data_IF_395751054075
#
_entry.id   IF_395751054075
#
_cell.length_a   1.000
_cell.length_b   1.000
_cell.length_c   1.000
_cell.angle_alpha   90.00
_cell.angle_beta   90.00
_cell.angle_gamma   90.00
#
_symmetry.space_group_name_H-M   'P 1'
#
loop_
_entity.id
_entity.type
_entity.pdbx_description
1 polymer ?
#
# COMPACT_ATOMS: atom_id res chain seq x y z
N UNK A 1 21.17 42.77 18.84
CA UNK A 1 22.47 43.01 19.48
C UNK A 1 23.28 41.97 19.13
N UNK A 2 24.22 42.01 18.23
CA UNK A 2 25.48 41.52 18.01
C UNK A 2 26.24 41.52 19.12
N UNK A 3 26.34 40.44 20.49
CA UNK A 3 26.86 40.61 21.59
C UNK A 3 28.54 39.58 20.72
N UNK A 4 29.75 40.96 20.32
CA UNK A 4 30.91 40.48 20.28
C UNK A 4 31.61 39.45 21.12
N UNK A 5 31.79 37.99 21.01
CA UNK A 5 32.33 36.89 21.62
C UNK A 5 33.87 37.29 21.46
N UNK A 6 34.13 37.03 22.89
CA UNK A 6 35.54 37.24 22.65
C UNK A 6 36.06 35.23 21.96
N UNK A 7 37.15 35.27 20.89
CA UNK A 7 37.06 34.16 20.20
C UNK A 7 37.85 32.99 21.29
N UNK A 8 38.91 33.72 22.08
CA UNK A 8 39.50 32.24 23.20
C UNK A 8 38.44 31.78 24.20
N UNK A 9 37.49 31.93 24.28
CA UNK A 9 36.26 32.00 24.92
C UNK A 9 34.87 30.89 24.35
N UNK A 10 34.70 31.42 23.47
CA UNK A 10 33.47 30.98 22.33
C UNK A 10 33.85 29.54 22.54
N UNK A 11 32.36 29.04 23.34
CA UNK A 11 32.15 27.49 22.55
C UNK A 11 31.55 27.45 21.63
N UNK A 12 31.24 25.98 20.37
CA UNK A 12 30.43 26.20 19.31
C UNK A 12 29.09 26.31 19.42
N UNK A 13 28.37 26.02 20.28
CA UNK A 13 27.21 26.05 21.02
C UNK A 13 26.96 28.11 20.77
N UNK A 14 27.75 28.72 20.89
CA UNK A 14 26.99 30.41 20.74
C UNK A 14 27.38 30.68 19.27
N UNK A 15 28.06 29.65 18.51
CA UNK A 15 28.23 29.89 16.81
C UNK A 15 26.95 29.69 16.26
N UNK A 16 26.37 28.22 16.34
CA UNK A 16 25.14 27.73 15.53
C UNK A 16 23.84 27.82 16.36
N UNK A 17 23.11 28.71 15.28
CA UNK A 17 21.67 29.27 15.86
C UNK A 17 20.54 27.72 15.41
N UNK A 18 20.10 27.18 15.88
CA UNK A 18 19.49 26.14 15.53
C UNK A 18 17.67 26.81 14.69
N UNK A 19 17.41 28.32 15.25
CA UNK A 19 16.46 28.54 14.90
C UNK A 19 16.01 28.58 13.04
N UNK A 20 17.13 29.22 12.53
CA UNK A 20 16.52 29.06 10.63
C UNK A 20 16.31 27.49 10.58
N UNK A 21 16.83 26.79 11.12
CA UNK A 21 16.78 24.89 10.62
C UNK A 21 15.11 24.91 10.83
N UNK A 22 15.08 24.92 12.38
CA UNK A 22 13.25 24.91 13.12
C UNK A 22 12.52 25.78 12.54
N UNK A 23 12.55 26.69 11.78
CA UNK A 23 11.66 27.88 11.06
C UNK A 23 11.61 26.74 9.43
N UNK A 24 12.45 26.57 8.94
CA UNK A 24 12.41 25.62 7.40
C UNK A 24 11.73 24.21 7.82
N UNK A 25 11.87 23.64 8.79
CA UNK A 25 11.51 22.46 8.43
C UNK A 25 9.74 22.68 9.33
N UNK A 26 9.75 23.46 10.33
CA UNK A 26 8.00 23.82 10.22
C UNK A 26 7.28 24.66 9.09
N UNK A 27 8.00 25.32 8.15
CA UNK A 27 7.57 25.97 6.85
C UNK A 27 7.35 24.68 6.01
N UNK A 28 7.75 23.28 5.73
CA UNK A 28 7.72 22.89 5.06
C UNK A 28 6.90 21.72 5.25
N UNK A 29 6.63 21.82 7.07
CA UNK A 29 5.20 20.76 7.01
C UNK A 29 3.76 21.86 7.38
N UNK A 30 3.97 22.87 7.71
CA UNK A 30 3.12 23.42 7.87
C UNK A 30 2.49 24.06 6.57
N UNK A 31 3.10 24.72 5.20
CA UNK A 31 2.86 24.98 3.99
C UNK A 31 2.71 24.34 2.77
N UNK A 32 4.01 23.44 3.09
CA UNK A 32 4.04 22.42 1.41
C UNK A 32 2.42 21.84 1.32
N UNK A 33 2.15 21.83 -0.06
CA UNK A 33 1.23 21.38 -1.05
C UNK A 33 1.42 19.83 -0.97
N UNK A 34 2.27 19.19 -0.46
CA UNK A 34 2.31 17.91 -0.17
C UNK A 34 2.15 17.29 0.96
N UNK A 35 2.31 18.02 2.08
CA UNK A 35 1.88 17.76 3.43
C UNK A 35 0.74 17.98 3.83
N UNK A 36 -0.55 17.44 3.49
CA UNK A 36 -1.80 17.27 3.39
C UNK A 36 -1.97 16.59 4.66
N UNK A 37 -3.46 16.79 5.25
CA UNK A 37 -4.35 16.08 5.93
C UNK A 37 -4.28 14.73 6.04
N UNK A 38 -4.26 14.18 6.63
CA UNK A 38 -4.48 12.62 6.50
C UNK A 38 -5.98 12.17 6.44
N UNK A 39 -6.27 11.61 5.08
CA UNK A 39 -7.34 11.08 4.60
C UNK A 39 -7.63 9.68 5.58
N UNK A 40 -8.42 9.87 6.65
CA UNK A 40 -8.93 8.67 8.13
C UNK A 40 -10.20 8.38 8.05
N UNK A 41 -11.09 8.78 6.58
CA UNK A 41 -12.38 8.35 6.85
C UNK A 41 -12.55 6.64 6.90
N UNK A 42 -11.21 6.06 6.48
CA UNK A 42 -11.51 4.50 6.44
C UNK A 42 -10.09 3.72 6.61
N UNK A 43 -9.62 2.41 6.65
CA UNK A 43 -8.18 2.26 6.64
C UNK A 43 -7.92 2.29 5.37
N UNK A 44 -8.72 2.01 4.31
CA UNK A 44 -8.79 2.34 2.84
C UNK A 44 -8.19 3.60 2.36
N UNK A 45 -8.67 3.91 2.78
CA UNK A 45 -8.60 5.73 2.41
C UNK A 45 -6.94 6.37 3.03
N UNK A 46 -6.76 5.40 4.39
CA UNK A 46 -5.76 5.78 4.68
C UNK A 46 -4.04 5.30 4.02
N UNK A 47 -4.48 4.10 3.60
CA UNK A 47 -3.59 2.91 2.91
C UNK A 47 -3.08 4.01 1.73
N UNK A 48 -3.86 4.34 1.30
CA UNK A 48 -4.50 5.00 -0.40
C UNK A 48 -3.62 5.89 -0.39
N UNK A 49 -3.58 7.15 0.63
CA UNK A 49 -3.61 8.05 0.54
C UNK A 49 -1.76 7.75 1.10
N UNK A 50 -1.38 7.32 1.50
CA UNK A 50 0.25 7.25 1.84
C UNK A 50 0.73 6.78 0.96
N UNK A 51 0.16 5.90 -0.10
CA UNK A 51 0.69 5.29 -1.42
C UNK A 51 0.73 6.26 -2.88
N UNK A 52 0.04 7.27 -2.53
CA UNK A 52 -0.30 8.13 -4.13
C UNK A 52 1.12 9.39 -4.24
N UNK A 53 1.13 8.94 -5.57
CA UNK A 53 2.37 9.91 -6.39
C UNK A 53 1.20 10.94 -6.75
N UNK A 54 1.67 12.20 -6.56
CA UNK A 54 1.60 13.47 -7.15
C UNK A 54 2.23 14.43 -8.32
N UNK A 55 2.28 14.61 -9.01
CA UNK A 55 2.80 15.67 -10.35
C UNK A 55 2.77 17.10 -9.79
N UNK A 56 1.93 17.37 -8.85
CA UNK A 56 1.81 18.87 -8.40
C UNK A 56 2.86 18.76 -7.35
N UNK A 57 3.09 20.04 -7.38
CA UNK A 57 3.62 20.78 -6.19
C UNK A 57 5.26 21.51 -6.28
N UNK A 58 6.09 21.76 -5.48
CA UNK A 58 7.37 22.49 -5.87
C UNK A 58 8.27 21.71 -6.74
N UNK A 59 8.36 22.34 -7.86
CA UNK A 59 9.13 21.51 -8.84
C UNK A 59 8.35 20.95 -9.52
N UNK A 60 7.16 20.29 -9.27
CA UNK A 60 6.16 19.72 -10.09
C UNK A 60 5.48 20.59 -11.35
N UNK A 61 3.99 19.77 -11.86
CA UNK A 61 3.99 20.83 -12.36
C UNK A 61 2.25 21.63 -12.18
N UNK A 62 2.03 22.54 -12.78
CA UNK A 62 0.89 23.22 -11.98
C UNK A 62 -0.55 22.72 -13.17
N UNK A 63 -1.59 22.87 -12.57
CA UNK A 63 -3.17 22.31 -13.31
C UNK A 63 -3.30 22.33 -14.69
N UNK A 64 -2.94 24.20 -14.54
CA UNK A 64 -3.06 24.82 -16.51
C UNK A 64 -1.55 24.44 -17.46
N UNK A 65 -0.83 24.39 -16.51
CA UNK A 65 0.59 24.01 -17.85
C UNK A 65 0.41 22.30 -17.83
N UNK A 66 -0.14 21.62 -17.30
CA UNK A 66 -0.11 20.22 -17.40
C UNK A 66 -1.24 19.90 -18.60
N UNK A 67 -0.60 19.63 -19.94
CA UNK A 67 -1.31 19.59 -20.98
C UNK A 67 -2.02 17.75 -21.19
N UNK A 68 -2.50 17.37 -22.02
CA UNK A 68 -2.97 15.96 -22.57
C UNK A 68 -1.97 14.91 -22.38
N UNK A 69 -1.17 15.03 -22.88
CA UNK A 69 0.12 14.24 -22.80
C UNK A 69 0.52 13.49 -21.46
N UNK A 70 0.23 14.76 -20.28
CA UNK A 70 1.26 13.84 -19.40
C UNK A 70 0.45 13.77 -18.61
N UNK A 71 -1.63 13.88 -18.63
CA UNK A 71 -2.11 13.19 -17.79
C UNK A 71 -2.30 11.74 -18.65
N UNK A 72 -1.88 11.15 -19.49
CA UNK A 72 -2.56 9.88 -20.73
C UNK A 72 -1.72 8.63 -19.73
N UNK A 73 -1.96 8.00 -19.95
CA UNK A 73 -1.77 6.46 -19.13
C UNK A 73 -0.73 6.16 -20.31
N UNK A 74 0.58 6.04 -19.78
CA UNK A 74 1.66 5.80 -20.64
C UNK A 74 2.11 3.91 -20.09
N UNK A 75 2.21 3.43 -21.56
CA UNK A 75 2.42 2.03 -21.43
C UNK A 75 3.69 0.92 -20.33
N UNK A 76 4.69 2.31 -19.79
CA UNK A 76 5.85 2.20 -18.58
C UNK A 76 4.72 2.18 -17.35
N UNK A 77 4.10 2.67 -16.73
CA UNK A 77 3.07 2.58 -15.88
C UNK A 77 2.88 1.36 -15.39
N UNK A 78 2.81 0.36 -16.43
CA UNK A 78 2.36 -1.34 -16.24
C UNK A 78 2.87 -1.74 -14.77
N UNK A 79 2.57 -2.48 -13.99
CA UNK A 79 3.42 -2.77 -12.68
C UNK A 79 3.57 -2.11 -11.83
N UNK A 80 3.58 -0.43 -12.11
CA UNK A 80 4.21 0.73 -11.21
C UNK A 80 3.44 1.83 -10.62
N UNK A 81 1.97 2.09 -11.50
CA UNK A 81 1.20 3.09 -11.10
C UNK A 81 -0.21 2.69 -11.86
N UNK A 82 -1.04 2.58 -11.22
CA UNK A 82 -2.47 2.04 -11.47
C UNK A 82 -3.10 2.91 -12.71
N UNK A 83 -3.58 2.26 -13.83
CA UNK A 83 -4.02 3.20 -14.62
C UNK A 83 -6.11 3.83 -14.22
N UNK A 84 -5.84 2.79 -13.11
CA UNK A 84 -7.63 3.18 -13.36
C UNK A 84 -7.70 4.26 -12.21
N UNK A 85 -6.85 4.18 -10.75
CA UNK A 85 -7.34 4.91 -9.91
C UNK A 85 -6.98 6.32 -9.84
N UNK A 86 -7.26 7.14 -10.32
CA UNK A 86 -6.71 9.04 -10.59
C UNK A 86 -8.27 9.26 -9.62
N UNK A 87 -8.08 10.58 -9.35
CA UNK A 87 -9.64 11.65 -8.69
C UNK A 87 -10.16 11.99 -10.23
N UNK A 88 -11.23 11.89 -10.03
CA UNK A 88 -11.92 12.52 -11.32
C UNK A 88 -11.79 14.67 -11.33
N UNK A 89 -12.30 15.03 -12.71
CA UNK A 89 -12.21 15.90 -12.76
C UNK A 89 -10.90 16.95 -12.80
N UNK A 90 -10.37 18.27 -11.95
CA UNK A 90 -9.15 19.05 -12.51
C UNK A 90 -8.07 18.32 -12.77
N UNK A 91 -7.66 17.35 -11.69
CA UNK A 91 -6.50 16.80 -11.10
C UNK A 91 -6.00 15.43 -12.05
N UNK A 92 -7.18 14.76 -12.80
CA UNK A 92 -6.91 13.69 -13.78
C UNK A 92 -5.47 13.95 -14.05
N UNK A 93 -5.45 12.20 -14.16
CA UNK A 93 -3.43 11.92 -14.27
C UNK A 93 -2.48 12.89 -13.71
N UNK A 94 -2.44 13.31 -12.87
CA UNK A 94 -1.71 14.11 -12.40
C UNK A 94 -1.61 13.65 -10.95
N UNK A 95 -2.32 12.70 -10.40
CA UNK A 95 -2.76 12.18 -8.62
C UNK A 95 -3.19 10.30 -9.31
N UNK A 96 -1.67 9.74 -8.97
CA UNK A 96 -1.96 8.21 -9.56
C UNK A 96 -1.91 7.97 -8.08
N UNK A 97 -2.19 6.82 -7.77
CA UNK A 97 -1.96 5.75 -7.03
C UNK A 97 -0.83 4.40 -7.34
N UNK A 98 0.23 3.95 -6.86
CA UNK A 98 0.92 2.87 -6.61
C UNK A 98 -0.07 1.71 -7.03
N UNK A 99 1.10 0.74 -7.67
CA UNK A 99 0.54 -0.45 -7.78
C UNK A 99 0.68 -0.81 -7.01
N UNK A 100 0.12 -2.65 -6.82
CA UNK A 100 0.18 -3.54 -5.36
C UNK A 100 1.68 -3.38 -4.83
N UNK A 101 2.20 -4.33 -6.01
CA UNK A 101 3.65 -4.54 -6.11
C UNK A 101 4.63 -3.71 -6.51
N UNK A 102 4.90 -2.78 -6.82
CA UNK A 102 5.66 -1.49 -6.63
C UNK A 102 6.48 -1.50 -6.02
N UNK A 103 7.85 -0.86 -6.20
CA UNK A 103 8.67 -0.51 -5.22
C UNK A 103 9.09 0.58 -5.58
N UNK A 104 10.15 1.37 -5.15
CA UNK A 104 10.96 2.09 -5.49
C UNK A 104 12.81 2.16 -5.20
N UNK A 105 13.47 2.36 -5.78
CA UNK A 105 14.77 1.94 -5.87
C UNK A 105 15.78 2.73 -5.06
N UNK A 106 16.67 2.83 -4.97
CA UNK A 106 17.40 3.74 -4.61
C UNK A 106 17.58 4.96 -5.00
N UNK A 107 17.55 5.41 -6.49
CA UNK A 107 17.77 6.74 -7.27
C UNK A 107 16.19 7.35 -7.51
N UNK A 108 14.91 6.60 -6.89
CA UNK A 108 13.66 6.67 -7.22
C UNK A 108 13.33 6.47 -8.04
N UNK A 109 13.21 5.50 -8.90
CA UNK A 109 12.35 4.99 -9.55
C UNK A 109 11.74 4.15 -9.44
N UNK A 110 10.70 3.77 -9.98
CA UNK A 110 9.30 2.73 -9.73
C UNK A 110 9.50 1.60 -10.54
N UNK A 111 9.80 0.46 -9.57
CA UNK A 111 10.42 -0.88 -10.41
C UNK A 111 8.87 -1.70 -9.98
N UNK A 112 8.85 -2.58 -11.09
CA UNK A 112 7.39 -4.04 -10.68
C UNK A 112 8.56 -5.44 -10.90
N UNK A 113 7.94 -5.80 -10.07
CA UNK A 113 8.52 -7.61 -9.82
C UNK A 113 8.11 -8.27 -11.48
N UNK A 114 9.47 -9.39 -11.67
CA UNK A 114 8.85 -10.28 -12.59
C UNK A 114 9.82 -11.39 -12.29
N UNK A 115 9.33 -12.37 -12.73
CA UNK A 115 10.01 -14.04 -12.42
C UNK A 115 10.29 -14.05 -13.45
N UNK A 116 11.77 -14.43 -13.79
CA UNK A 116 12.93 -14.82 -14.56
C UNK A 116 12.35 -16.10 -15.01
N UNK A 117 12.53 -16.05 -16.64
CA UNK A 117 12.34 -16.89 -17.85
C UNK A 117 13.49 -17.98 -18.32
N UNK A 118 14.47 -19.16 -17.73
CA UNK A 118 15.10 -19.79 -18.57
C UNK A 118 14.70 -20.96 -19.40
N UNK A 119 14.91 -20.48 -20.90
CA UNK A 119 14.63 -21.71 -22.42
C UNK A 119 13.67 -22.48 -22.06
N UNK A 120 12.31 -21.16 -21.61
CA UNK A 120 11.03 -21.45 -22.01
C UNK A 120 10.47 -21.92 -20.72
N UNK A 121 11.94 -21.65 -19.80
CA UNK A 121 11.36 -22.43 -18.23
C UNK A 121 10.93 -21.54 -17.42
N UNK A 122 9.95 -21.12 -16.40
CA UNK A 122 10.50 -20.09 -15.61
C UNK A 122 11.01 -20.70 -14.35
N UNK A 123 11.79 -19.79 -13.79
CA UNK A 123 12.66 -20.20 -12.55
C UNK A 123 11.16 -19.80 -11.20
N UNK A 124 11.69 -21.33 -10.40
CA UNK A 124 11.21 -20.62 -9.42
C UNK A 124 11.87 -19.96 -8.39
N UNK A 125 11.33 -19.16 -7.58
CA UNK A 125 11.58 -18.04 -6.70
C UNK A 125 12.88 -17.43 -6.82
N UNK A 126 12.80 -16.87 -8.22
CA UNK A 126 13.74 -15.56 -8.84
C UNK A 126 12.56 -14.59 -8.83
N UNK A 127 12.29 -13.91 -8.23
CA UNK A 127 11.95 -12.48 -8.46
C UNK A 127 13.21 -10.98 -8.53
N UNK A 128 13.05 -10.98 -9.54
CA UNK A 128 14.25 -9.63 -10.05
C UNK A 128 12.70 -8.54 -10.20
N UNK A 129 13.73 -6.93 -9.62
CA UNK A 129 12.69 -5.71 -9.80
C UNK A 129 13.42 -5.40 -11.10
N UNK A 130 12.49 -4.67 -11.73
CA UNK A 130 13.01 -4.32 -13.34
C UNK A 130 12.60 -2.91 -13.10
N UNK A 131 13.38 -1.59 -13.22
CA UNK A 131 13.04 -0.14 -13.55
C UNK A 131 12.86 0.00 -15.35
N UNK A 132 11.37 0.70 -15.81
CA UNK A 132 11.10 1.28 -17.12
C UNK A 132 11.87 1.08 -18.17
N UNK A 133 13.41 1.49 -17.93
CA UNK A 133 13.85 1.13 -18.56
C UNK A 133 15.05 0.20 -18.70
N UNK A 134 15.14 -0.67 -18.15
CA UNK A 134 15.63 -2.03 -18.15
C UNK A 134 13.89 -3.13 -18.97
N UNK A 135 12.94 -3.01 -18.50
CA UNK A 135 12.31 -3.27 -18.83
C UNK A 135 11.81 -3.42 -20.59
N UNK A 136 12.33 -2.60 -20.90
CA UNK A 136 12.29 -2.23 -22.87
C UNK A 136 13.52 -3.43 -23.23
N UNK A 137 14.16 -3.95 -22.72
CA UNK A 137 14.90 -4.87 -23.31
C UNK A 137 14.52 -5.83 -23.10
N UNK A 138 13.58 -6.45 -22.35
CA UNK A 138 13.45 -7.83 -21.85
C UNK A 138 11.93 -8.05 -23.23
N UNK A 139 11.76 -9.48 -23.19
CA UNK A 139 10.43 -10.00 -23.54
C UNK A 139 9.72 -9.99 -22.54
N UNK A 140 8.84 -10.06 -22.13
CA UNK A 140 8.13 -10.15 -21.31
C UNK A 140 6.63 -10.85 -21.59
N UNK A 141 6.41 -11.73 -20.57
CA UNK A 141 4.98 -12.88 -21.02
C UNK A 141 3.92 -12.39 -19.60
N UNK A 142 2.95 -12.15 -20.02
CA UNK A 142 1.53 -11.94 -19.39
C UNK A 142 1.42 -13.15 -18.12
N UNK A 143 0.55 -12.13 -16.83
CA UNK A 143 0.97 -13.37 -15.88
C UNK A 143 -0.29 -14.89 -15.87
N UNK A 144 -1.57 -14.67 -17.13
CA UNK A 144 -2.62 -15.65 -17.52
C UNK A 144 -1.46 -16.76 -18.69
N UNK A 145 -0.35 -16.81 -18.53
CA UNK A 145 0.41 -17.65 -19.63
C UNK A 145 0.31 -19.03 -18.83
N UNK A 146 -0.19 -20.06 -19.31
CA UNK A 146 -0.13 -21.37 -18.91
C UNK A 146 0.97 -21.90 -18.91
N UNK A 147 1.47 -22.42 -17.74
CA UNK A 147 2.52 -23.33 -16.92
C UNK A 147 1.97 -24.45 -16.72
N UNK A 148 2.93 -25.79 -17.33
CA UNK A 148 3.14 -27.01 -17.36
C UNK A 148 3.54 -27.07 -14.85
N UNK A 149 3.29 -28.19 -14.54
CA UNK A 149 4.05 -28.39 -13.12
C UNK A 149 5.49 -28.14 -13.27
N UNK A 150 6.30 -28.55 -14.31
CA UNK A 150 7.68 -28.29 -14.61
C UNK A 150 8.10 -26.90 -14.72
N UNK A 151 7.12 -25.99 -14.61
CA UNK A 151 7.76 -24.39 -14.67
C UNK A 151 7.75 -24.09 -16.41
N UNK A 152 7.70 -25.10 -17.25
CA UNK A 152 7.62 -25.18 -18.78
C UNK A 152 6.40 -24.37 -19.00
N UNK A 153 6.60 -23.18 -20.25
CA UNK A 153 5.48 -22.47 -20.75
C UNK A 153 4.51 -23.43 -22.20
N UNK A 154 3.47 -23.59 -22.10
CA UNK A 154 3.09 -24.86 -22.66
C UNK A 154 2.34 -24.41 -24.25
N UNK A 155 2.07 -22.72 -24.44
CA UNK A 155 1.61 -22.34 -25.63
C UNK A 155 3.23 -22.20 -26.90
N UNK A 156 2.93 -22.25 -28.04
CA UNK A 156 4.00 -22.00 -29.19
C UNK A 156 4.01 -20.88 -28.97
N UNK A 157 3.16 -20.19 -29.18
CA UNK A 157 2.77 -18.67 -29.14
C UNK A 157 2.32 -17.95 -28.15
N UNK A 158 2.80 -16.99 -27.15
CA UNK A 158 2.30 -16.29 -26.10
C UNK A 158 2.69 -14.91 -26.56
N UNK A 159 1.13 -14.41 -25.77
CA UNK A 159 1.56 -12.80 -25.27
C UNK A 159 2.42 -11.78 -24.64
N UNK A 160 3.11 -11.51 -25.12
CA UNK A 160 4.07 -10.81 -24.49
C UNK A 160 4.53 -9.11 -25.06
N UNK A 161 5.10 -8.57 -24.25
CA UNK A 161 5.16 -7.11 -24.25
C UNK A 161 6.74 -7.13 -24.38
N UNK A 162 7.13 -6.52 -25.73
CA UNK A 162 8.40 -6.29 -26.35
C UNK A 162 8.39 -4.57 -26.24
N UNK A 163 9.88 -3.81 -25.86
CA UNK A 163 9.33 -2.80 -26.02
C UNK A 163 8.32 -1.54 -26.60
N UNK A 164 7.41 -1.38 -25.45
CA UNK A 164 6.45 -1.17 -24.90
C UNK A 164 5.35 -1.86 -26.10
N UNK A 165 5.39 -2.43 -27.31
CA UNK A 165 4.29 -3.26 -28.05
C UNK A 165 4.27 -4.44 -27.58
N UNK A 166 2.75 -5.02 -27.94
CA UNK A 166 2.25 -6.37 -28.07
C UNK A 166 2.52 -7.02 -28.80
N UNK A 167 3.46 -8.53 -28.93
CA UNK A 167 4.32 -9.18 -29.95
C UNK A 167 3.17 -10.78 -29.37
N UNK A 168 3.10 -11.29 -30.33
CA UNK A 168 3.39 -12.96 -30.51
C UNK A 168 4.91 -13.96 -30.15
N UNK A 169 5.44 -14.02 -29.13
CA UNK A 169 6.61 -14.58 -28.93
C UNK A 169 6.80 -16.64 -28.62
N UNK A 170 7.62 -17.11 -29.11
CA UNK A 170 8.19 -18.28 -28.46
C UNK A 170 8.40 -18.38 -27.06
N UNK A 171 8.42 -19.34 -26.79
CA UNK A 171 8.45 -20.04 -25.01
C UNK A 171 10.38 -19.21 -25.06
N UNK A 172 11.06 -19.80 -26.18
CA UNK A 172 12.75 -19.53 -25.96
C UNK A 172 13.02 -18.12 -26.05
N UNK A 173 12.31 -17.02 -26.53
CA UNK A 173 12.33 -15.66 -26.66
C UNK A 173 12.01 -15.14 -25.39
N UNK A 174 11.19 -15.56 -24.20
CA UNK A 174 10.70 -14.90 -23.02
C UNK A 174 11.60 -14.98 -22.04
N UNK A 175 12.41 -13.56 -21.53
CA UNK A 175 13.27 -13.81 -20.66
C UNK A 175 12.41 -13.52 -19.41
N UNK A 176 11.28 -13.07 -18.61
CA UNK A 176 10.52 -12.70 -17.51
C UNK A 176 8.98 -13.15 -18.10
N UNK A 177 8.40 -13.29 -16.88
CA UNK A 177 7.12 -13.51 -16.55
C UNK A 177 6.33 -12.72 -15.60
N UNK A 178 5.57 -12.06 -15.97
CA UNK A 178 4.02 -11.11 -15.16
C UNK A 178 4.35 -11.58 -13.62
N UNK A 179 4.27 -11.55 -12.27
CA UNK A 179 4.63 -12.21 -11.24
C UNK A 179 3.12 -12.88 -11.08
N UNK A 180 1.96 -11.99 -11.12
CA UNK A 180 0.74 -11.54 -10.29
C UNK A 180 -0.18 -10.97 -11.63
N UNK A 181 -1.61 -11.24 -12.05
CA UNK A 181 -2.28 -10.41 -12.52
C UNK A 181 -2.47 -8.78 -11.72
N UNK A 182 -2.71 -9.41 -10.61
CA UNK A 182 -2.94 -8.14 -9.30
C UNK A 182 -1.91 -7.01 -9.48
N UNK A 183 -0.80 -6.87 -10.13
CA UNK A 183 0.57 -6.21 -10.10
C UNK A 183 0.25 -5.16 -10.77
N UNK A 184 -0.91 -5.03 -11.92
CA UNK A 184 -0.81 -4.31 -12.75
C UNK A 184 -1.71 -3.29 -11.56
N UNK A 185 -2.30 -3.31 -11.11
CA UNK A 185 -3.69 -2.22 -10.17
C UNK A 185 -3.24 -2.13 -8.83
N UNK A 186 -3.98 -1.15 -8.51
CA UNK A 186 -3.86 -0.80 -7.01
C UNK A 186 -4.29 -1.23 -5.92
N UNK A 187 -4.21 -0.91 -4.96
CA UNK A 187 -4.92 -1.67 -3.59
C UNK A 187 -6.11 -1.74 -3.52
N UNK A 188 -7.00 -0.29 -3.69
CA UNK A 188 -7.91 0.14 -4.14
C UNK A 188 -9.01 -0.79 -4.71
N UNK A 189 -8.72 -0.65 -6.39
CA UNK A 189 -9.15 -1.22 -7.41
C UNK A 189 -9.00 -2.98 -7.07
N UNK A 190 -7.95 -3.66 -7.02
CA UNK A 190 -7.59 -5.15 -6.61
C UNK A 190 -8.90 -5.19 -5.26
N UNK A 191 -9.63 -4.49 -4.43
CA UNK A 191 -10.46 -5.11 -3.91
C UNK A 191 -11.82 -5.12 -4.43
N UNK A 192 -12.23 -4.63 -5.69
CA UNK A 192 -13.40 -4.46 -6.34
C UNK A 192 -13.37 -5.95 -7.35
N UNK A 193 -14.03 -7.20 -6.61
CA UNK A 193 -14.53 -8.09 -7.37
C UNK A 193 -14.40 -8.57 -8.86
N UNK A 194 -14.59 -8.99 -9.60
CA UNK A 194 -14.76 -9.39 -11.23
C UNK A 194 -14.60 -7.89 -12.11
N UNK A 195 -13.26 -7.35 -11.63
CA UNK A 195 -12.90 -6.21 -12.06
C UNK A 195 -12.54 -6.11 -13.88
N UNK A 196 -12.62 -7.48 -14.01
CA UNK A 196 -12.53 -8.02 -15.43
C UNK A 196 -13.58 -7.50 -16.42
N UNK A 197 -14.85 -7.65 -15.83
CA UNK A 197 -16.36 -7.46 -16.25
C UNK A 197 -16.49 -6.09 -16.36
N UNK A 198 -16.11 -5.11 -15.85
CA UNK A 198 -16.69 -4.27 -15.50
C UNK A 198 -15.91 -3.16 -16.29
N UNK A 199 -16.44 -1.59 -16.89
CA UNK A 199 -15.90 -0.73 -17.59
C UNK A 199 -15.04 0.03 -16.66
N UNK A 200 -13.69 0.49 -17.78
CA UNK A 200 -12.96 1.33 -16.80
C UNK A 200 -12.69 2.40 -15.81
N UNK A 201 -13.91 3.27 -16.44
CA UNK A 201 -14.81 4.56 -15.64
C UNK A 201 -15.52 3.85 -14.52
N UNK A 202 -16.25 2.84 -14.58
CA UNK A 202 -16.85 2.16 -13.26
C UNK A 202 -16.11 2.08 -12.27
N UNK A 203 -15.24 1.12 -12.33
CA UNK A 203 -13.71 0.43 -11.99
C UNK A 203 -13.17 2.00 -10.90
N UNK A 204 -13.11 3.05 -11.57
CA UNK A 204 -12.37 4.14 -11.42
C UNK A 204 -13.49 4.80 -10.32
N UNK A 205 -14.52 4.62 -10.75
CA UNK A 205 -15.95 5.14 -9.49
C UNK A 205 -16.06 4.74 -8.70
N UNK A 206 -15.83 3.12 -8.44
CA UNK A 206 -16.19 2.31 -7.86
C UNK A 206 -14.79 2.51 -6.75
N UNK A 207 -13.20 2.34 -6.95
CA UNK A 207 -12.23 2.68 -6.05
C UNK A 207 -12.34 4.05 -5.55
N UNK A 208 -12.73 4.81 -6.49
CA UNK A 208 -12.67 6.41 -5.61
C UNK A 208 -13.93 6.69 -4.53
N UNK A 209 -14.98 5.60 -4.77
CA UNK A 209 -16.25 5.54 -4.04
C UNK A 209 -15.98 5.07 -2.39
N UNK A 210 -14.78 3.71 -2.52
CA UNK A 210 -14.90 2.96 -1.49
C UNK A 210 -14.16 3.71 -0.38
N UNK A 211 -12.88 4.40 -0.29
CA UNK A 211 -12.46 5.55 0.43
C UNK A 211 -13.40 6.51 1.07
N UNK A 212 -14.81 6.52 0.35
CA UNK A 212 -15.60 7.47 1.24
C UNK A 212 -16.29 6.84 1.87
N UNK A 213 -16.67 5.60 1.69
CA UNK A 213 -17.03 4.37 2.99
C UNK A 213 -17.26 4.73 4.15
N UNK A 214 -17.93 5.39 5.26
CA UNK A 214 -17.68 5.59 6.78
C UNK A 214 -17.76 4.32 7.50
N UNK A 215 -17.41 4.49 8.32
CA UNK A 215 -17.58 3.10 9.26
C UNK A 215 -18.70 2.79 9.86
N UNK A 216 -18.78 1.60 10.15
CA UNK A 216 -20.49 1.39 10.39
C UNK A 216 -20.43 0.84 12.07
N UNK A 217 -21.63 0.82 12.77
CA UNK A 217 -21.42 0.47 14.28
C UNK A 217 -21.12 -1.03 14.02
N UNK A 218 -21.41 -1.26 13.11
CA UNK A 218 -21.11 -3.18 13.43
C UNK A 218 -21.42 -3.58 11.75
N UNK A 219 -19.25 -3.58 11.12
CA UNK A 219 -19.00 -3.94 9.89
C UNK A 219 -19.53 -5.28 9.65
N UNK A 220 -19.71 -5.92 8.76
CA UNK A 220 -19.89 -7.14 8.39
C UNK A 220 -18.54 -7.98 7.06
N UNK A 221 -17.54 -8.69 7.16
CA UNK A 221 -16.64 -9.27 6.17
C UNK A 221 -17.61 -9.18 4.98
N UNK A 222 -16.79 -8.63 3.60
CA UNK A 222 -17.27 -8.95 2.23
C UNK A 222 -17.96 -10.41 2.19
N UNK A 223 -19.24 -10.99 1.53
CA UNK A 223 -19.34 -12.47 1.00
C UNK A 223 -18.63 -12.44 -0.40
N UNK A 224 -18.57 -11.81 -1.31
CA UNK A 224 -17.93 -11.74 -2.13
C UNK A 224 -16.37 -11.52 -2.39
N UNK A 225 -15.37 -11.47 -1.96
CA UNK A 225 -13.79 -11.03 -1.67
C UNK A 225 -13.05 -11.48 -2.56
N UNK A 226 -11.35 -10.56 -2.93
CA UNK A 226 -10.58 -11.09 -3.80
C UNK A 226 -9.56 -11.87 -3.42
N UNK A 227 -9.34 -11.34 -1.50
CA UNK A 227 -8.19 -11.97 -0.96
C UNK A 227 -6.92 -10.95 -0.44
N UNK A 228 -7.21 -9.77 -0.23
CA UNK A 228 -6.25 -8.82 -0.36
C UNK A 228 -7.49 -8.11 1.03
N UNK A 229 -8.11 -8.33 1.28
CA UNK A 229 -9.02 -7.77 2.66
C UNK A 229 -8.03 -7.97 3.65
N UNK A 230 -7.46 -8.89 4.00
CA UNK A 230 -6.70 -9.23 4.99
C UNK A 230 -5.41 -8.60 5.11
N UNK A 231 -4.72 -7.88 3.95
CA UNK A 231 -3.52 -7.33 3.69
C UNK A 231 -4.05 -5.59 4.22
N UNK A 232 -5.08 -5.58 3.98
CA UNK A 232 -5.53 -4.08 3.58
C UNK A 232 -5.98 -3.91 4.97
N UNK A 233 -5.95 -4.49 5.62
CA UNK A 233 -6.36 -4.49 7.69
C UNK A 233 -5.17 -4.89 8.33
N UNK A 234 -4.15 -5.64 7.97
CA UNK A 234 -3.10 -5.67 8.56
C UNK A 234 -1.99 -4.35 8.33
N UNK A 235 -1.69 -4.18 6.62
CA UNK A 235 -1.22 -3.41 6.87
C UNK A 235 -1.31 -1.59 6.84
N UNK A 236 -2.89 -1.64 7.21
CA UNK A 236 -3.42 -0.13 7.62
C UNK A 236 -2.92 0.86 9.05
N UNK A 237 -2.55 -0.74 9.95
CA UNK A 237 -2.21 -0.10 11.02
C UNK A 237 -3.45 0.56 12.07
N UNK A 238 -4.48 0.02 11.35
CA UNK A 238 -5.96 0.17 12.61
C UNK A 238 -6.40 -0.72 13.12
N UNK A 239 -5.76 -1.97 12.94
CA UNK A 239 -5.95 -3.38 13.42
C UNK A 239 -4.59 -3.26 14.75
N UNK A 240 -4.80 -4.28 15.83
CA UNK A 240 -4.00 -4.68 16.61
C UNK A 240 -3.02 -6.16 16.13
N UNK A 241 -1.82 -6.04 16.09
CA UNK A 241 -1.09 -7.06 15.28
C UNK A 241 -0.12 -7.75 16.85
N UNK A 242 -0.17 -8.85 17.08
CA UNK A 242 0.85 -9.49 17.97
C UNK A 242 2.44 -9.17 17.82
N UNK A 243 2.97 -8.93 18.14
CA UNK A 243 4.58 -8.86 18.20
C UNK A 243 5.36 -10.14 18.56
N UNK A 244 4.86 -10.92 19.60
CA UNK A 244 5.24 -12.17 20.03
C UNK A 244 4.11 -13.05 19.98
N UNK A 245 4.94 -14.43 20.25
CA UNK A 245 3.65 -15.50 19.94
C UNK A 245 3.66 -15.66 21.85
N UNK A 246 2.38 -15.97 22.12
CA UNK A 246 2.12 -15.85 23.28
C UNK A 246 0.64 -16.50 23.36
N UNK A 247 0.52 -16.46 25.18
CA UNK A 247 -0.98 -16.85 25.65
C UNK A 247 -1.76 -15.50 26.24
N UNK A 248 -2.87 -15.28 25.46
CA UNK A 248 -3.74 -13.90 25.95
C UNK A 248 -4.02 -14.25 27.28
N UNK A 249 -3.72 -13.49 28.30
CA UNK A 249 -3.91 -13.75 29.75
C UNK A 249 -5.10 -13.02 30.57
N UNK A 250 -5.22 -11.62 29.81
CA UNK A 250 -6.26 -10.96 30.36
C UNK A 250 -6.93 -9.97 28.95
N UNK A 251 -7.76 -10.20 28.60
CA UNK A 251 -8.64 -8.96 28.11
C UNK A 251 -9.73 -7.62 29.01
N UNK A 252 -9.53 -6.78 28.67
CA UNK A 252 -10.12 -5.66 28.83
C UNK A 252 -10.71 -4.73 27.99
N UNK A 253 -11.72 -4.00 27.92
CA UNK A 253 -12.34 -2.96 26.94
C UNK A 253 -11.46 -2.30 26.42
N UNK A 254 -10.47 -1.86 26.94
CA UNK A 254 -9.27 -1.06 26.79
C UNK A 254 -7.79 -1.55 26.36
N UNK A 255 -7.51 -2.88 26.92
CA UNK A 255 -6.25 -3.39 26.79
C UNK A 255 -6.59 -5.18 26.63
N UNK A 256 -5.28 -5.68 25.92
CA UNK A 256 -4.64 -6.77 25.64
C UNK A 256 -3.94 -7.33 26.34
N UNK A 257 -3.61 -7.96 27.43
CA UNK A 257 -2.51 -8.99 27.76
C UNK A 257 -1.80 -10.26 27.48
N UNK A 258 -0.58 -10.35 26.76
CA UNK A 258 -0.36 -11.26 25.83
C UNK A 258 0.66 -11.82 26.98
N UNK A 259 0.87 -12.92 27.68
CA UNK A 259 2.20 -13.92 28.42
C UNK A 259 2.50 -14.33 27.54
N UNK A 260 3.73 -13.65 26.77
CA UNK A 260 5.27 -14.37 25.46
C UNK A 260 5.38 -15.85 25.79
N UNK A 261 5.12 -16.33 24.80
CA UNK A 261 5.91 -17.95 25.09
C UNK A 261 7.23 -17.73 24.27
N UNK A 262 8.07 -18.26 24.83
CA UNK A 262 9.49 -18.63 23.93
C UNK A 262 10.47 -17.80 24.54
N UNK A 263 9.94 -16.52 25.64
CA UNK A 263 11.38 -15.58 25.57
C UNK A 263 12.20 -15.64 26.78
N UNK A 264 13.80 -16.08 26.05
CA UNK A 264 14.80 -16.56 27.30
C UNK A 264 15.68 -15.39 27.79
N UNK A 265 15.40 -13.70 27.43
CA UNK A 265 15.70 -13.38 28.25
C UNK A 265 15.23 -12.63 29.59
N UNK A 266 15.79 -12.64 30.36
CA UNK A 266 15.52 -12.40 31.59
C UNK A 266 14.89 -10.69 31.80
N UNK A 267 16.04 -10.13 31.34
CA UNK A 267 15.91 -8.73 31.08
C UNK A 267 14.49 -7.72 30.81
N UNK A 268 14.40 -8.64 29.61
CA UNK A 268 12.59 -8.41 28.82
C UNK A 268 11.38 -8.54 29.90
N UNK A 269 10.49 -7.82 29.58
CA UNK A 269 9.10 -8.01 29.90
C UNK A 269 8.44 -9.35 29.62
N UNK A 270 8.58 -10.37 30.11
CA UNK A 270 7.15 -11.58 29.99
C UNK A 270 5.92 -11.42 29.89
N UNK A 271 5.54 -9.89 29.59
CA UNK A 271 3.90 -10.08 29.18
C UNK A 271 4.14 -8.23 28.19
N UNK A 272 3.17 -8.93 27.57
CA UNK A 272 2.97 -7.74 26.12
C UNK A 272 1.46 -7.10 26.75
N UNK A 273 1.38 -5.88 26.69
CA UNK A 273 0.47 -4.93 26.66
C UNK A 273 -0.10 -4.38 25.58
N UNK A 274 -1.18 -4.31 25.03
CA UNK A 274 -1.43 -3.55 23.61
C UNK A 274 -2.81 -3.00 24.33
N UNK A 275 -2.72 -1.48 24.21
CA UNK A 275 -3.78 -0.25 24.68
C UNK A 275 -4.26 -0.40 22.83
N UNK A 276 -5.99 -0.26 23.46
CA UNK A 276 -7.23 -0.88 22.50
C UNK A 276 -7.46 1.47 22.53
N UNK A 277 -7.63 1.66 21.27
CA UNK A 277 -8.49 2.96 20.96
C UNK A 277 -9.62 2.90 20.71
N UNK A 278 -10.29 4.15 21.86
CA UNK A 278 -11.76 3.83 22.24
C UNK A 278 -12.41 5.04 21.74
N UNK A 279 -13.22 4.91 21.26
CA UNK A 279 -14.25 6.07 20.65
C UNK A 279 -13.57 7.88 20.34
N UNK A 280 -12.44 7.24 19.66
CA UNK A 280 -11.54 8.41 19.08
C UNK A 280 -12.04 8.98 17.94
N UNK A 281 -12.28 10.39 18.05
CA UNK A 281 -12.22 10.91 16.75
C UNK A 281 -11.86 10.85 15.71
N UNK A 282 -11.82 10.99 14.30
CA UNK A 282 -11.05 10.86 13.11
C UNK A 282 -10.71 12.20 12.54
N UNK A 283 -10.12 12.90 11.54
CA UNK A 283 -10.02 13.89 11.25
C UNK A 283 -10.97 14.24 10.46
N UNK A 284 -12.06 13.04 9.55
CA UNK A 284 -13.21 13.33 8.70
C UNK A 284 -14.62 13.53 9.89
N UNK A 285 -14.32 13.34 11.13
CA UNK A 285 -15.15 13.42 12.04
C UNK A 285 -15.86 12.04 12.22
N UNK A 286 -15.43 11.19 11.63
CA UNK A 286 -15.94 9.57 11.79
C UNK A 286 -15.38 8.86 13.07
N UNK A 287 -15.91 8.05 13.77
CA UNK A 287 -15.55 6.66 14.84
C UNK A 287 -14.34 5.68 14.63
N UNK A 288 -13.17 6.19 15.30
CA UNK A 288 -12.33 5.00 15.44
C UNK A 288 -12.55 4.01 16.69
N UNK A 289 -12.51 3.20 16.74
CA UNK A 289 -12.70 2.19 17.90
C UNK A 289 -12.26 0.60 17.45
N UNK A 290 -11.54 0.25 18.37
CA UNK A 290 -10.86 -1.07 18.53
C UNK A 290 -11.71 -1.97 19.08
N UNK A 291 -11.59 -3.05 18.49
CA UNK A 291 -12.27 -4.59 19.64
C UNK A 291 -11.43 -5.44 18.98
N UNK A 292 -11.05 -6.47 20.46
CA UNK A 292 -10.49 -7.47 20.61
C UNK A 292 -11.61 -8.88 19.86
N UNK A 293 -10.45 -9.29 19.18
CA UNK A 293 -10.76 -10.20 18.50
C UNK A 293 -10.56 -11.40 18.82
N UNK A 294 -9.60 -11.63 19.89
CA UNK A 294 -9.07 -12.89 20.78
C UNK A 294 -10.09 -13.02 21.69
N UNK A 295 -9.76 -14.36 22.64
CA UNK A 295 -10.62 -14.64 23.92
C UNK A 295 -9.20 -14.92 25.05
N UNK A 296 -9.70 -15.06 26.28
CA UNK A 296 -8.34 -15.10 26.94
C UNK A 296 -8.24 -16.86 27.15
N UNK A 297 -7.04 -17.15 27.06
CA UNK A 297 -6.56 -18.70 27.17
C UNK A 297 -6.22 -18.92 25.36
N UNK A 298 -6.52 -17.82 24.53
CA UNK A 298 -5.79 -18.49 22.97
C UNK A 298 -4.43 -17.87 23.06
N UNK A 299 -4.11 -18.82 22.03
CA UNK A 299 -2.68 -18.85 21.39
C UNK A 299 -2.55 -17.95 20.80
N UNK A 300 -1.78 -17.30 20.56
CA UNK A 300 -1.50 -16.40 19.66
C UNK A 300 -0.10 -16.18 18.87
N UNK A 301 0.20 -16.52 17.71
CA UNK A 301 1.42 -16.33 16.61
C UNK A 301 1.87 -14.71 16.58
N UNK A 302 3.24 -14.37 16.62
CA UNK A 302 3.76 -13.50 15.79
C UNK A 302 3.15 -13.15 14.65
N UNK A 303 3.13 -11.88 14.30
CA UNK A 303 1.62 -11.40 13.15
C UNK A 303 0.12 -11.70 13.11
N UNK A 304 -0.30 -12.32 14.49
CA UNK A 304 -1.41 -12.40 14.26
C UNK A 304 -2.59 -11.16 14.53
N UNK A 305 -3.48 -10.74 14.27
CA UNK A 305 -4.33 -9.96 14.44
C UNK A 305 -5.39 -10.05 15.63
N UNK A 306 -5.26 -9.46 16.83
CA UNK A 306 -5.63 -9.56 17.93
C UNK A 306 -6.35 -8.99 18.09
N UNK A 307 -7.06 -7.60 17.67
CA UNK A 307 -7.96 -6.69 17.56
C UNK A 307 -8.43 -6.15 16.42
N UNK A 308 -9.18 -6.08 15.94
CA UNK A 308 -9.82 -5.63 14.88
C UNK A 308 -10.06 -3.81 15.16
N UNK A 309 -10.00 -3.11 13.87
CA UNK A 309 -10.18 -1.53 13.93
C UNK A 309 -11.45 -0.91 13.50
N UNK A 310 -11.63 0.15 12.78
CA UNK A 310 -12.83 0.47 11.84
C UNK A 310 -12.76 0.29 10.53
N UNK A 311 -13.65 -0.30 10.66
CA UNK A 311 -14.10 -1.02 9.17
C UNK A 311 -13.24 -2.18 9.22
N UNK A 312 -12.93 -3.30 10.26
CA UNK A 312 -12.84 -4.32 9.76
C UNK A 312 -13.20 -5.46 10.84
N UNK A 313 -13.06 -6.70 9.95
CA UNK A 313 -13.67 -7.77 11.16
C UNK A 313 -12.69 -8.65 10.92
N UNK A 314 -12.75 -9.81 11.80
CA UNK A 314 -12.54 -11.14 11.71
C UNK A 314 -10.79 -11.11 11.41
N UNK A 315 -10.23 -9.72 11.63
CA UNK A 315 -9.12 -9.49 10.54
C UNK A 315 -8.78 -8.74 9.23
N UNK A 316 -9.74 -8.82 8.28
CA UNK A 316 -10.31 -8.35 6.93
C UNK A 316 -11.03 -7.12 7.17
N UNK A 317 -10.72 -6.15 5.62
CA UNK A 317 -11.52 -5.15 5.63
C UNK A 317 -12.91 -5.37 5.30
N UNK A 318 -13.52 -4.56 6.14
CA UNK A 318 -15.38 -4.59 6.12
C UNK A 318 -15.55 -3.04 6.17
N UNK A 319 -15.73 -2.52 4.85
CA UNK A 319 -16.34 -1.40 4.51
C UNK A 319 -17.68 -1.26 4.74
N UNK A 320 -18.37 -2.26 4.93
CA UNK A 320 -20.26 -2.10 4.97
C UNK A 320 -20.79 -2.94 5.33
N UNK A 321 -22.19 -3.88 4.67
CA UNK A 321 -22.64 -5.11 5.29
C UNK A 321 -23.31 -5.51 3.50
N UNK A 322 -23.39 -7.09 3.94
CA UNK A 322 -24.19 -7.71 2.67
C UNK A 322 -25.31 -7.83 3.13
N UNK A 323 -25.98 -7.09 1.94
CA UNK A 323 -27.41 -7.25 1.94
C UNK A 323 -28.27 -7.49 0.42
N UNK A 324 -29.41 -8.31 0.83
CA UNK A 324 -30.13 -8.68 -0.41
C UNK A 324 -31.05 -8.03 -1.45
N UNK A 325 -30.42 -7.86 -2.61
CA UNK A 325 -31.32 -6.94 -3.55
C UNK A 325 -31.79 -7.67 -4.77
N UNK A 326 -32.85 -7.54 -5.41
CA UNK A 326 -33.74 -8.09 -6.29
C UNK A 326 -33.71 -6.92 -7.16
#
# INVERSE_FOLDING_TARGET
KMTTLDIESAMPQDLINAKPLTIALKDFFATSQLSQFMDQTNPLSEITHKRRVSALGPGGLTRERAGFEVRDVHPTHYGRICPIETPEGPNIGLINSLSTYSKINKYGFIESPYKKVKEGVVVENSIEYLSAMEETKFTIAQANSIIDKNGKLVEELISCRQNLNFILSKPENIDYIDVSPKQLVSVAASLIPFLENDDANRALMGSNMMRQAVPLLKPESPLVGTGIESDVALDSGVTIVAKREGIVDKIDGKRIVIKATGETDLQKSAVDIYNLQKFKRSNQNTCINQKPLVRVGDVVQSGDIIADGPSTKLGELALGKNVTVA
#
